data_IF_005367108050
#
_entry.id   IF_005367108050
#
_cell.length_a   1.000
_cell.length_b   1.000
_cell.length_c   1.000
_cell.angle_alpha   90.00
_cell.angle_beta   90.00
_cell.angle_gamma   90.00
#
_symmetry.space_group_name_H-M   'P 1'
#
loop_
_entity.id
_entity.type
_entity.pdbx_description
1 polymer ?
#
# COMPACT_ATOMS: atom_id res chain seq x y z
N UNK A 1 -9.10 -22.25 18.49
CA UNK A 1 -9.42 -20.09 18.13
C UNK A 1 -10.41 -20.78 17.70
N UNK A 2 -11.28 -21.29 16.75
CA UNK A 2 -12.80 -20.71 15.91
C UNK A 2 -13.49 -21.06 17.08
N UNK A 3 -13.04 -22.38 18.03
CA UNK A 3 -14.35 -22.17 20.00
C UNK A 3 -14.50 -21.37 20.42
N UNK A 4 -13.27 -19.81 20.53
CA UNK A 4 -13.18 -18.97 21.35
C UNK A 4 -14.25 -17.95 20.51
N UNK A 5 -14.16 -17.66 18.98
CA UNK A 5 -15.07 -16.85 17.97
C UNK A 5 -16.54 -17.32 18.26
N UNK A 6 -16.84 -18.62 18.38
CA UNK A 6 -18.09 -19.07 17.99
C UNK A 6 -18.95 -18.78 19.85
N UNK A 7 -17.99 -18.84 20.43
CA UNK A 7 -18.45 -18.06 21.96
C UNK A 7 -18.67 -16.64 22.18
N UNK A 8 -17.71 -16.04 21.57
CA UNK A 8 -17.98 -14.46 21.72
C UNK A 8 -19.43 -14.47 20.92
N UNK A 9 -19.73 -14.61 20.07
CA UNK A 9 -21.14 -14.40 19.11
C UNK A 9 -22.15 -14.95 19.22
N UNK A 10 -21.86 -16.17 20.27
CA UNK A 10 -23.20 -16.93 20.57
C UNK A 10 -23.75 -17.07 22.26
N UNK A 11 -22.08 -17.14 22.96
CA UNK A 11 -22.89 -17.01 24.34
C UNK A 11 -22.63 -15.79 25.09
N UNK A 12 -21.53 -14.97 24.67
CA UNK A 12 -21.07 -13.45 25.08
C UNK A 12 -21.74 -12.18 24.42
N UNK A 13 -22.38 -12.84 23.02
CA UNK A 13 -23.25 -11.80 22.15
C UNK A 13 -22.07 -10.60 21.83
N UNK A 14 -20.97 -10.53 21.61
CA UNK A 14 -20.05 -9.83 21.54
C UNK A 14 -20.15 -9.76 20.24
N UNK A 15 -20.67 -7.81 19.59
CA UNK A 15 -20.85 -7.58 18.19
C UNK A 15 -19.84 -6.58 17.44
N UNK A 16 -18.73 -6.54 18.26
CA UNK A 16 -17.48 -5.82 17.73
C UNK A 16 -16.94 -6.32 16.92
N UNK A 17 -16.03 -5.54 16.59
CA UNK A 17 -15.19 -6.02 15.24
C UNK A 17 -14.18 -7.21 15.78
N UNK A 18 -14.09 -8.72 14.75
CA UNK A 18 -13.03 -9.67 14.60
C UNK A 18 -12.44 -9.72 13.66
N UNK A 19 -10.93 -10.08 13.54
CA UNK A 19 -10.37 -10.08 13.06
C UNK A 19 -9.59 -11.54 13.36
N UNK A 20 -10.07 -12.54 12.55
CA UNK A 20 -9.62 -14.09 12.43
C UNK A 20 -8.59 -14.13 11.75
N UNK A 21 -7.43 -14.72 12.60
CA UNK A 21 -6.34 -15.46 11.75
C UNK A 21 -5.87 -16.73 11.52
N UNK A 22 -6.39 -17.49 10.21
CA UNK A 22 -6.36 -18.66 9.92
C UNK A 22 -4.58 -18.86 9.70
N UNK A 23 -4.26 -20.32 10.21
CA UNK A 23 -3.01 -20.72 10.04
C UNK A 23 -3.15 -21.60 8.85
N UNK A 24 -1.98 -21.94 8.84
CA UNK A 24 -1.55 -22.48 6.90
C UNK A 24 -1.90 -24.76 7.49
N UNK A 25 -2.95 -24.86 6.83
CA UNK A 25 -2.94 -26.37 6.77
C UNK A 25 -4.40 -26.28 7.54
N UNK A 26 -5.17 -24.89 7.83
CA UNK A 26 -6.24 -25.11 8.58
C UNK A 26 -7.56 -25.48 7.54
N UNK A 27 -8.37 -26.77 7.99
CA UNK A 27 -9.66 -27.27 7.16
C UNK A 27 -10.28 -26.24 6.77
N UNK A 28 -11.14 -26.51 5.46
CA UNK A 28 -11.70 -25.26 4.68
C UNK A 28 -13.22 -25.24 5.16
N UNK A 29 -13.56 -26.16 6.04
CA UNK A 29 -14.56 -26.48 6.77
C UNK A 29 -14.56 -25.19 7.59
N UNK A 30 -13.32 -25.13 8.83
CA UNK A 30 -12.93 -23.79 9.49
C UNK A 30 -12.95 -22.77 9.18
N UNK A 31 -12.24 -22.65 8.11
CA UNK A 31 -12.37 -21.02 7.20
C UNK A 31 -13.69 -20.37 6.87
N UNK A 32 -14.82 -21.56 6.66
CA UNK A 32 -16.46 -21.27 6.26
C UNK A 32 -16.79 -20.75 7.62
N UNK A 33 -16.84 -21.47 8.46
CA UNK A 33 -17.38 -21.26 10.01
C UNK A 33 -17.08 -19.95 10.47
N UNK A 34 -15.81 -19.79 10.38
CA UNK A 34 -15.16 -18.65 11.33
C UNK A 34 -15.14 -17.65 9.67
N UNK A 35 -15.67 -17.36 9.03
CA UNK A 35 -16.09 -16.36 8.07
C UNK A 35 -17.25 -15.88 8.44
N UNK A 36 -18.56 -16.75 8.71
CA UNK A 36 -19.57 -16.05 9.32
C UNK A 36 -20.08 -15.25 10.22
N UNK A 37 -18.83 -15.22 11.21
CA UNK A 37 -18.37 -15.06 12.69
C UNK A 37 -17.76 -13.67 12.41
N UNK A 38 -16.69 -14.04 11.67
CA UNK A 38 -15.61 -12.98 11.67
C UNK A 38 -16.02 -11.37 10.61
N UNK A 39 -15.40 -10.64 10.67
CA UNK A 39 -15.58 -9.23 10.18
C UNK A 39 -14.37 -9.58 8.90
N UNK A 40 -13.38 -9.90 9.53
CA UNK A 40 -12.10 -10.44 8.46
C UNK A 40 -11.52 -11.46 8.63
N UNK A 41 -10.78 -11.84 7.69
CA UNK A 41 -9.87 -12.99 7.79
C UNK A 41 -8.80 -12.83 7.42
N UNK A 42 -7.17 -13.17 7.72
CA UNK A 42 -6.06 -13.23 7.41
C UNK A 42 -5.28 -14.39 7.43
N UNK A 43 -4.24 -14.45 6.63
CA UNK A 43 -3.30 -15.75 6.36
C UNK A 43 -1.80 -15.34 6.18
N UNK A 44 -0.52 -15.19 7.25
CA UNK A 44 0.38 -14.58 6.78
C UNK A 44 1.26 -15.52 5.81
N UNK A 45 1.48 -14.68 4.74
CA UNK A 45 2.41 -15.75 3.60
C UNK A 45 4.05 -14.77 4.16
N UNK A 46 4.43 -14.20 5.02
CA UNK A 46 5.67 -14.06 5.17
C UNK A 46 6.79 -13.83 4.14
N UNK A 47 7.06 -14.29 3.34
CA UNK A 47 7.64 -14.14 2.29
C UNK A 47 6.99 -14.10 0.57
N UNK A 48 7.93 -12.95 -0.26
CA UNK A 48 7.57 -12.96 -1.77
C UNK A 48 7.13 -14.26 -2.59
N UNK A 49 7.81 -15.16 -2.29
CA UNK A 49 7.84 -16.97 -2.86
C UNK A 49 8.90 -17.83 -2.15
N UNK A 50 8.80 -18.55 -2.71
CA UNK A 50 9.33 -20.26 -2.18
C UNK A 50 10.86 -19.74 -1.17
N UNK A 51 11.54 -19.63 -2.42
CA UNK A 51 12.68 -19.19 -2.22
C UNK A 51 12.85 -18.57 -0.99
N UNK A 52 12.31 -17.26 -1.28
CA UNK A 52 12.22 -16.17 0.09
C UNK A 52 11.80 -16.60 1.35
N UNK A 53 10.71 -17.59 1.47
CA UNK A 53 10.24 -18.38 2.26
C UNK A 53 11.04 -18.96 3.43
N UNK A 54 11.65 -20.25 2.59
CA UNK A 54 13.45 -21.31 2.77
C UNK A 54 14.05 -20.73 3.94
N UNK A 55 14.13 -19.32 3.48
CA UNK A 55 15.67 -18.46 4.60
C UNK A 55 14.43 -18.11 5.70
N UNK A 56 13.43 -18.13 5.99
CA UNK A 56 12.44 -17.56 7.25
C UNK A 56 11.93 -18.95 8.04
N UNK A 57 11.38 -19.70 7.29
CA UNK A 57 10.76 -20.83 7.93
C UNK A 57 11.03 -21.85 7.27
N UNK A 58 12.06 -23.05 6.81
CA UNK A 58 11.85 -23.62 5.78
C UNK A 58 11.39 -25.24 6.37
N UNK A 59 10.39 -25.25 7.55
CA UNK A 59 9.40 -26.18 7.09
C UNK A 59 7.87 -26.11 6.70
N UNK A 60 7.79 -24.87 6.20
CA UNK A 60 6.57 -24.32 5.39
C UNK A 60 6.72 -24.39 3.88
N UNK A 61 5.60 -24.84 3.43
CA UNK A 61 5.03 -25.56 2.06
C UNK A 61 4.97 -23.84 1.42
N UNK A 62 5.50 -22.98 1.30
CA UNK A 62 4.77 -21.70 0.37
C UNK A 62 3.76 -21.75 -0.60
N UNK A 63 3.58 -23.00 -1.23
CA UNK A 63 2.86 -23.19 -2.42
C UNK A 63 1.32 -24.07 -1.99
N UNK A 64 1.32 -25.01 -1.03
CA UNK A 64 0.35 -25.65 -0.85
C UNK A 64 -0.40 -25.09 0.65
N UNK A 65 0.78 -24.59 1.65
CA UNK A 65 0.11 -24.28 2.73
C UNK A 65 -0.64 -22.23 3.15
N UNK A 66 0.49 -21.87 1.95
CA UNK A 66 0.44 -20.05 2.61
C UNK A 66 -0.38 -19.79 1.46
N UNK A 67 -0.06 -19.80 -0.19
CA UNK A 67 -0.82 -19.70 -1.21
C UNK A 67 -2.42 -20.15 -1.38
N UNK A 68 -2.19 -21.43 -0.93
CA UNK A 68 -3.25 -22.57 -1.15
C UNK A 68 -4.43 -22.60 0.01
N UNK A 69 -3.70 -21.72 1.68
CA UNK A 69 -5.01 -21.37 2.27
C UNK A 69 -5.40 -19.70 1.48
N UNK A 70 -4.70 -19.24 1.23
CA UNK A 70 -4.93 -17.66 0.95
C UNK A 70 -6.35 -17.92 -0.33
N UNK A 71 -6.17 -18.97 -0.63
CA UNK A 71 -7.00 -19.22 -2.01
C UNK A 71 -8.20 -19.73 -1.61
N UNK A 72 -8.26 -20.84 -0.19
CA UNK A 72 -9.70 -21.06 0.30
C UNK A 72 -10.08 -19.80 0.88
N UNK A 73 -9.47 -19.25 1.51
CA UNK A 73 -10.12 -17.77 2.38
C UNK A 73 -10.76 -16.83 1.39
N UNK A 74 -9.92 -17.18 -0.52
CA UNK A 74 -10.62 -15.93 -1.23
C UNK A 74 -11.81 -16.54 -2.04
N UNK A 75 -11.77 -18.05 -2.09
CA UNK A 75 -13.25 -18.44 -2.44
C UNK A 75 -14.48 -18.60 -1.68
N UNK A 76 -14.09 -18.82 -0.09
CA UNK A 76 -14.98 -18.41 0.86
C UNK A 76 -15.83 -16.83 1.02
N UNK A 77 -14.59 -16.02 0.25
CA UNK A 77 -14.85 -14.57 0.80
C UNK A 77 -15.83 -14.06 -0.83
N UNK A 78 -15.68 -14.74 -1.61
CA UNK A 78 -16.73 -15.01 -3.18
C UNK A 78 -17.44 -14.95 -2.81
N UNK A 79 -17.73 -16.22 -2.62
CA UNK A 79 -19.37 -16.70 -1.80
C UNK A 79 -20.30 -16.13 -0.87
N UNK A 80 -19.41 -15.61 0.42
CA UNK A 80 -19.61 -14.83 1.02
C UNK A 80 -19.18 -13.62 1.71
N UNK A 81 -18.80 -12.07 0.68
CA UNK A 81 -18.17 -11.09 1.22
C UNK A 81 -18.05 -10.92 2.99
N UNK A 82 -16.77 -11.07 3.30
CA UNK A 82 -16.24 -10.78 4.65
C UNK A 82 -16.48 -9.08 4.75
N UNK A 83 -17.22 -8.31 5.33
CA UNK A 83 -17.32 -6.80 5.94
C UNK A 83 -16.21 -6.43 5.90
N UNK A 84 -15.14 -6.80 6.26
CA UNK A 84 -13.57 -5.98 6.09
C UNK A 84 -12.40 -6.37 5.22
N UNK A 85 -13.17 -7.49 4.49
CA UNK A 85 -12.45 -8.45 3.16
C UNK A 85 -10.97 -9.04 4.18
N UNK A 86 -10.09 -9.17 3.25
CA UNK A 86 -8.85 -10.24 3.63
C UNK A 86 -7.96 -9.37 3.48
N UNK A 87 -6.59 -10.03 4.79
CA UNK A 87 -5.21 -8.93 4.39
C UNK A 87 -4.46 -10.32 5.09
N UNK A 88 -2.99 -10.28 3.98
CA UNK A 88 -2.19 -11.13 4.73
C UNK A 88 -1.12 -10.08 5.18
N UNK A 89 0.07 -10.53 5.36
CA UNK A 89 1.37 -9.83 5.96
C UNK A 89 2.86 -10.97 5.43
N UNK A 90 3.70 -10.02 5.03
CA UNK A 90 4.74 -10.12 4.95
C UNK A 90 6.39 -9.61 5.61
N UNK A 91 7.47 -10.23 6.03
CA UNK A 91 8.29 -10.21 6.60
C UNK A 91 9.40 -9.20 5.67
N UNK A 92 9.99 -8.23 5.77
CA UNK A 92 10.50 -7.19 5.07
C UNK A 92 12.50 -6.90 5.95
N UNK A 93 13.11 -7.81 4.98
CA UNK A 93 14.48 -7.29 5.12
C UNK A 93 15.02 -8.68 5.52
N UNK A 94 14.22 -9.65 6.09
CA UNK A 94 14.79 -11.12 6.86
C UNK A 94 15.47 -11.79 5.38
N UNK A 95 15.34 -12.15 4.19
CA UNK A 95 15.07 -13.50 3.64
C UNK A 95 16.26 -12.86 2.04
N UNK A 96 16.65 -11.01 2.19
CA UNK A 96 17.26 -10.65 1.14
C UNK A 96 15.91 -10.65 -0.30
N UNK A 97 14.74 -10.74 -0.02
CA UNK A 97 14.42 -10.28 -0.85
C UNK A 97 14.14 -8.50 -1.50
N UNK A 98 13.92 -7.93 -2.43
CA UNK A 98 13.51 -6.57 -3.41
C UNK A 98 11.90 -5.80 -2.79
N UNK A 99 12.31 -4.98 -2.51
CA UNK A 99 10.87 -4.11 -2.92
C UNK A 99 9.82 -4.51 -4.07
N UNK A 100 10.58 -4.89 -5.04
CA UNK A 100 9.88 -5.35 -6.31
C UNK A 100 9.67 -6.70 -6.53
N UNK A 101 9.78 -7.47 -6.02
CA UNK A 101 9.01 -8.73 -5.37
C UNK A 101 8.04 -8.73 -4.64
N UNK A 102 8.44 -8.08 -3.73
CA UNK A 102 7.30 -7.63 -2.71
C UNK A 102 6.06 -7.08 -3.46
N UNK A 103 6.62 -5.82 -4.13
CA UNK A 103 5.10 -5.12 -4.60
C UNK A 103 4.14 -5.43 -5.82
N UNK A 104 5.17 -6.44 -6.52
CA UNK A 104 4.81 -7.28 -7.32
C UNK A 104 3.93 -8.68 -6.84
N UNK A 105 4.39 -9.60 -5.76
CA UNK A 105 3.50 -9.91 -5.07
C UNK A 105 2.15 -9.23 -4.76
N UNK A 106 2.24 -8.18 -3.88
CA UNK A 106 1.24 -7.23 -3.64
C UNK A 106 0.20 -7.08 -4.75
N UNK A 107 0.38 -6.55 -5.75
CA UNK A 107 -0.27 -6.20 -6.82
C UNK A 107 -0.65 -7.42 -7.68
N UNK A 108 -0.38 -8.63 -7.62
CA UNK A 108 -0.81 -9.92 -7.75
C UNK A 108 -1.62 -10.25 -6.87
N UNK A 109 -1.60 -10.19 -5.52
CA UNK A 109 -2.64 -10.07 -4.67
C UNK A 109 -3.91 -9.61 -4.16
N UNK A 110 -3.91 -8.25 -4.56
CA UNK A 110 -4.89 -7.33 -5.15
C UNK A 110 -5.72 -7.84 -5.93
N UNK A 111 -5.20 -7.93 -7.20
CA UNK A 111 -5.97 -8.87 -8.59
C UNK A 111 -6.81 -9.91 -8.54
N UNK A 112 -5.70 -10.99 -7.92
CA UNK A 112 -6.47 -12.17 -8.62
C UNK A 112 -6.89 -12.99 -6.98
N UNK A 113 -6.99 -12.40 -5.86
CA UNK A 113 -7.49 -12.77 -4.36
C UNK A 113 -8.36 -11.15 -3.76
N UNK A 114 -8.54 -10.11 -4.57
CA UNK A 114 -9.82 -9.02 -4.53
C UNK A 114 -8.90 -8.85 -2.08
N UNK A 115 -7.99 -9.27 -2.38
CA UNK A 115 -7.62 -8.74 -0.88
C UNK A 115 -7.67 -7.32 -0.61
N UNK A 116 -8.28 -6.91 0.98
CA UNK A 116 -8.35 -5.34 1.18
C UNK A 116 -7.02 -4.78 1.33
N UNK A 117 -5.79 -5.44 1.95
CA UNK A 117 -4.43 -4.93 2.22
C UNK A 117 -3.62 -6.03 2.38
N UNK A 118 -2.31 -5.89 2.13
CA UNK A 118 -0.90 -6.46 2.36
C UNK A 118 -0.29 -5.29 3.57
N UNK A 119 -0.06 -6.17 4.30
CA UNK A 119 0.52 -5.17 5.28
C UNK A 119 2.41 -5.83 5.63
N UNK A 120 3.16 -5.00 5.81
CA UNK A 120 4.10 -5.18 5.64
C UNK A 120 5.19 -4.69 7.16
N UNK A 121 6.14 -5.85 7.13
CA UNK A 121 6.29 -5.90 8.49
C UNK A 121 8.03 -5.45 8.28
N UNK A 122 8.78 -4.71 8.89
CA UNK A 122 10.32 -4.57 9.35
C UNK A 122 10.52 -5.89 9.86
N UNK A 123 11.62 -6.52 9.42
CA UNK A 123 12.35 -7.78 10.51
C UNK A 123 13.27 -6.95 11.17
N UNK A 124 13.23 -7.21 12.65
CA UNK A 124 13.95 -6.99 14.01
C UNK A 124 14.30 -8.14 14.38
N UNK A 125 15.94 -8.31 14.84
CA UNK A 125 16.61 -9.45 15.13
C UNK A 125 15.84 -9.87 16.44
N UNK A 126 15.25 -11.28 16.83
CA UNK A 126 15.34 -11.58 18.27
C UNK A 126 16.14 -12.25 18.89
N UNK A 127 16.69 -11.92 20.34
CA UNK A 127 17.53 -12.66 21.00
C UNK A 127 16.84 -14.18 20.87
N UNK A 128 17.90 -15.22 20.89
CA UNK A 128 17.82 -16.82 20.90
C UNK A 128 17.02 -17.53 19.92
N UNK A 129 17.26 -16.60 18.40
CA UNK A 129 16.49 -16.92 17.41
C UNK A 129 17.38 -17.35 16.10
N UNK A 130 16.90 -17.96 14.89
CA UNK A 130 18.12 -18.09 14.35
C UNK A 130 18.51 -17.61 13.42
N UNK A 131 17.55 -16.02 13.74
CA UNK A 131 18.01 -14.88 12.63
C UNK A 131 18.54 -13.75 13.64
N UNK A 132 19.22 -14.12 14.81
CA UNK A 132 19.71 -12.75 15.81
C UNK A 132 20.57 -12.24 15.10
N UNK A 133 21.65 -13.03 14.38
CA UNK A 133 22.64 -12.22 13.62
C UNK A 133 22.76 -11.63 12.70
N UNK A 134 21.23 -11.14 12.05
CA UNK A 134 20.73 -10.72 11.09
C UNK A 134 20.32 -9.43 10.98
N UNK A 135 21.01 -8.04 10.06
CA UNK A 135 20.81 -6.81 10.54
C UNK A 135 19.27 -6.43 10.51
N UNK A 136 18.69 -5.81 11.63
CA UNK A 136 17.39 -4.91 11.41
C UNK A 136 16.84 -4.11 10.06
N UNK A 137 15.92 -4.21 9.59
CA UNK A 137 15.34 -4.07 8.40
C UNK A 137 15.13 -2.64 8.65
N UNK A 138 15.71 -1.63 8.05
CA UNK A 138 15.09 -0.52 7.92
C UNK A 138 13.95 0.71 8.05
N UNK A 139 13.52 1.12 9.49
CA UNK A 139 11.86 1.40 9.12
C UNK A 139 11.58 2.52 8.04
N UNK A 140 12.56 3.08 7.12
CA UNK A 140 12.52 3.66 6.42
C UNK A 140 11.88 2.76 5.19
N UNK A 141 12.23 2.10 4.85
CA UNK A 141 12.14 0.88 3.44
C UNK A 141 10.61 0.01 3.87
N UNK A 142 9.98 -0.01 5.36
CA UNK A 142 8.78 -0.24 5.76
C UNK A 142 8.46 0.75 5.27
N UNK A 143 8.25 1.85 5.37
CA UNK A 143 7.30 2.94 5.31
C UNK A 143 7.36 3.24 3.87
N UNK A 144 8.36 3.13 3.08
CA UNK A 144 8.64 3.62 1.34
C UNK A 144 7.83 2.13 0.55
N UNK A 145 7.73 0.68 1.13
CA UNK A 145 6.61 -0.18 0.78
C UNK A 145 5.24 0.07 1.32
N UNK A 146 4.72 0.88 2.01
CA UNK A 146 3.03 1.42 2.06
C UNK A 146 3.12 2.57 1.55
N UNK A 147 3.96 2.95 1.41
CA UNK A 147 4.01 4.46 0.34
C UNK A 147 3.79 3.83 -1.11
N UNK A 148 4.75 3.21 -1.71
CA UNK A 148 4.35 2.36 -2.98
C UNK A 148 3.14 1.61 -3.45
N UNK A 149 2.47 0.49 -2.22
CA UNK A 149 1.61 -0.10 -1.84
C UNK A 149 0.20 1.20 -1.88
N UNK A 150 0.25 1.86 -1.46
CA UNK A 150 -0.73 2.65 -1.47
C UNK A 150 -1.30 3.43 -3.16
N UNK A 151 -0.23 3.67 -3.47
CA UNK A 151 -0.45 3.69 -4.86
C UNK A 151 -0.94 2.99 -6.28
N UNK A 152 -0.41 1.60 -5.49
CA UNK A 152 -1.27 0.25 -6.35
C UNK A 152 -2.66 0.42 -5.89
N UNK A 153 -3.54 0.71 -4.98
CA UNK A 153 -4.73 0.54 -4.09
C UNK A 153 -5.40 1.48 -4.77
N UNK A 154 -4.89 2.81 -4.42
CA UNK A 154 -5.56 3.85 -4.29
C UNK A 154 -5.29 4.82 -5.77
N UNK A 155 -4.21 5.03 -5.88
CA UNK A 155 -3.61 5.73 -7.51
C UNK A 155 -4.10 4.97 -8.55
N UNK A 156 -4.03 3.82 -8.95
CA UNK A 156 -4.34 2.81 -10.17
C UNK A 156 -2.78 2.65 -10.47
N UNK A 157 -1.51 2.67 -9.87
CA UNK A 157 -0.29 2.50 -10.01
C UNK A 157 -0.18 0.79 -10.35
N UNK A 158 0.47 0.55 -11.23
CA UNK A 158 0.82 -1.18 -11.66
C UNK A 158 2.43 -1.32 -11.01
N UNK A 159 2.75 -2.21 -11.03
CA UNK A 159 4.09 -2.47 -10.12
C UNK A 159 5.31 -2.46 -10.71
N UNK A 160 4.99 -2.45 -12.17
CA UNK A 160 5.61 -1.69 -13.36
C UNK A 160 5.76 -0.69 -13.36
N UNK A 161 5.05 0.33 -12.98
CA UNK A 161 5.11 2.17 -12.90
C UNK A 161 6.29 1.93 -11.77
N UNK A 162 6.28 1.61 -10.92
CA UNK A 162 6.87 2.03 -9.64
C UNK A 162 8.47 2.42 -9.90
N UNK A 163 9.03 3.08 -9.02
CA UNK A 163 10.32 3.60 -9.18
C UNK A 163 11.79 2.96 -8.43
N UNK A 164 11.80 1.54 -9.02
CA UNK A 164 12.62 0.65 -8.34
C UNK A 164 13.90 0.65 -9.08
N UNK A 165 15.06 1.22 -8.55
CA UNK A 165 16.33 0.93 -8.68
C UNK A 165 17.05 -0.06 -9.55
N UNK A 166 17.94 -0.09 -9.82
CA UNK A 166 19.04 -1.25 -10.22
C UNK A 166 19.04 -2.34 -9.94
N UNK A 167 18.83 -1.89 -7.99
CA UNK A 167 18.92 -3.19 -7.44
C UNK A 167 17.70 -3.55 -7.07
N UNK A 168 16.26 -3.09 -7.42
CA UNK A 168 15.06 -3.83 -7.30
C UNK A 168 14.53 -3.05 -6.25
N UNK A 169 15.09 -2.08 -5.54
CA UNK A 169 14.44 -1.69 -4.59
C UNK A 169 13.55 -0.30 -4.55
N UNK A 170 13.35 0.23 -3.84
CA UNK A 170 12.33 1.85 -3.78
C UNK A 170 13.54 2.70 -3.58
N UNK A 171 13.62 3.98 -3.89
CA UNK A 171 14.58 5.24 -3.70
C UNK A 171 14.36 5.36 -1.93
N UNK A 172 15.39 5.85 -1.43
CA UNK A 172 15.17 5.71 -0.18
C UNK A 172 14.83 7.54 -0.03
N UNK A 173 15.58 8.42 -0.85
CA UNK A 173 15.90 9.66 -0.47
C UNK A 173 14.44 10.54 -1.23
N UNK A 174 13.61 9.58 -1.83
CA UNK A 174 12.47 10.21 -2.28
C UNK A 174 11.62 9.49 -2.03
N UNK A 175 9.75 9.80 -1.97
CA UNK A 175 8.60 9.25 -1.70
C UNK A 175 8.74 8.71 -3.42
N UNK A 176 7.77 7.66 -3.44
CA UNK A 176 7.66 6.61 -4.67
C UNK A 176 6.73 7.59 -5.64
N UNK A 177 6.05 8.43 -5.16
CA UNK A 177 5.08 9.16 -6.30
C UNK A 177 6.66 10.20 -6.83
N UNK A 178 6.75 11.15 -5.77
CA UNK A 178 7.79 12.16 -6.46
C UNK A 178 9.03 11.57 -6.92
N UNK A 179 9.40 10.23 -6.85
CA UNK A 179 10.57 9.36 -7.65
C UNK A 179 10.06 9.22 -8.95
N UNK A 180 8.63 8.62 -8.87
CA UNK A 180 8.11 8.66 -10.21
C UNK A 180 7.72 9.53 -11.06
N UNK A 181 7.78 10.53 -10.27
CA UNK A 181 7.72 11.91 -11.23
C UNK A 181 8.44 12.35 -11.97
N UNK A 182 9.77 12.69 -11.05
CA UNK A 182 11.15 13.13 -11.71
C UNK A 182 11.99 11.98 -13.18
N UNK A 183 11.48 10.99 -13.17
CA UNK A 183 11.65 9.65 -13.83
C UNK A 183 10.67 9.95 -15.51
N UNK A 184 9.77 10.69 -15.30
CA UNK A 184 8.64 10.73 -16.68
C UNK A 184 8.10 12.35 -16.80
N UNK A 185 9.30 13.18 -16.85
CA UNK A 185 9.10 14.45 -17.22
C UNK A 185 8.32 14.73 -18.58
N UNK A 186 8.65 13.66 -19.12
CA UNK A 186 7.44 13.49 -20.63
C UNK A 186 6.15 14.07 -20.17
N UNK A 187 5.34 13.93 -19.09
CA UNK A 187 4.30 13.56 -18.31
C UNK A 187 3.88 15.01 -17.70
N UNK A 188 4.91 16.04 -17.49
CA UNK A 188 4.55 17.21 -16.78
C UNK A 188 4.75 18.22 -17.57
N UNK A 189 4.95 19.88 -17.59
CA UNK A 189 3.84 19.79 -16.45
C UNK A 189 1.73 19.43 -17.01
N UNK A 190 1.54 19.04 -15.53
CA UNK A 190 0.08 19.13 -15.96
C UNK A 190 -1.03 20.34 -15.79
N UNK A 191 -1.35 20.62 -16.91
CA UNK A 191 -2.19 21.98 -16.68
C UNK A 191 -4.02 21.51 -15.90
N UNK A 192 -3.60 22.05 -14.88
CA UNK A 192 -4.51 21.84 -14.13
C UNK A 192 -6.19 22.20 -14.74
N UNK A 193 -6.42 23.35 -15.17
CA UNK A 193 -7.40 23.40 -15.63
C UNK A 193 -8.38 22.33 -16.57
N UNK A 194 -7.14 21.69 -17.45
CA UNK A 194 -7.74 20.66 -18.51
C UNK A 194 -7.65 19.23 -18.13
N UNK A 195 -6.70 18.55 -17.04
CA UNK A 195 -6.51 17.48 -17.05
C UNK A 195 -7.17 16.30 -16.47
N UNK A 196 -7.53 15.15 -16.72
CA UNK A 196 -8.85 14.41 -16.01
C UNK A 196 -7.92 14.42 -14.40
N UNK A 197 -9.04 13.62 -13.61
CA UNK A 197 -9.06 13.18 -12.04
C UNK A 197 -7.64 12.27 -12.17
N UNK A 198 -7.23 11.01 -13.03
CA UNK A 198 -6.25 10.12 -12.97
C UNK A 198 -5.05 10.87 -13.60
N UNK A 199 -4.76 11.68 -14.05
CA UNK A 199 -3.45 12.51 -14.16
C UNK A 199 -3.33 14.05 -13.24
N UNK A 200 -4.41 14.51 -12.53
CA UNK A 200 -4.11 14.89 -11.39
C UNK A 200 -3.55 14.53 -10.02
N UNK A 201 -4.03 13.34 -9.96
CA UNK A 201 -3.57 12.14 -8.78
C UNK A 201 -2.17 11.96 -8.99
N UNK A 202 -1.82 11.79 -10.62
CA UNK A 202 -0.22 11.75 -10.59
C UNK A 202 0.80 12.41 -10.07
N UNK A 203 -0.07 14.27 -9.73
CA UNK A 203 0.90 15.30 -9.98
C UNK A 203 1.42 14.79 -8.15
N UNK A 204 3.14 14.75 -7.87
CA UNK A 204 3.17 15.47 -6.68
C UNK A 204 2.55 16.68 -5.99
N UNK A 205 2.41 16.42 -4.91
CA UNK A 205 1.25 17.30 -3.66
C UNK A 205 -0.15 17.32 -4.08
N UNK A 206 -0.40 16.56 -5.00
CA UNK A 206 -2.33 16.38 -4.86
C UNK A 206 -2.43 15.03 -4.76
N UNK A 207 -3.45 14.95 -3.86
CA UNK A 207 -4.13 13.62 -3.45
C UNK A 207 -5.22 13.47 -3.82
N UNK A 208 -6.00 12.20 -3.92
CA UNK A 208 -7.30 12.19 -4.13
C UNK A 208 -8.22 12.43 -4.26
N UNK A 209 -8.87 13.40 -2.83
CA UNK A 209 -9.48 14.49 -1.82
C UNK A 209 -8.97 15.63 -3.03
N UNK A 210 -7.98 16.47 -3.02
CA UNK A 210 -7.72 17.73 -3.87
C UNK A 210 -7.72 17.62 -5.13
N UNK A 211 -7.03 16.20 -5.74
CA UNK A 211 -7.95 15.74 -7.29
C UNK A 211 -9.66 15.86 -7.52
N UNK A 212 -9.87 15.89 -6.65
CA UNK A 212 -12.19 15.64 -6.67
C UNK A 212 -12.12 16.86 -6.74
N UNK A 213 -11.59 18.00 -5.61
CA UNK A 213 -11.96 19.24 -5.32
C UNK A 213 -11.63 20.13 -6.15
N UNK A 214 -10.30 19.49 -7.01
CA UNK A 214 -9.78 20.02 -8.45
C UNK A 214 -10.77 20.28 -9.40
N UNK A 215 -11.21 18.76 -10.08
CA UNK A 215 -12.21 19.12 -10.78
C UNK A 215 -13.13 19.14 -10.41
N UNK A 216 -13.86 19.31 -9.25
CA UNK A 216 -15.30 20.23 -9.27
C UNK A 216 -15.08 21.68 -9.18
N UNK A 217 -13.83 22.23 -8.67
CA UNK A 217 -14.21 23.56 -8.65
C UNK A 217 -13.94 24.49 -10.04
N UNK A 218 -12.98 23.66 -10.57
CA UNK A 218 -13.29 24.15 -12.39
C UNK A 218 -13.83 24.15 -13.02
N UNK A 219 -15.26 23.52 -12.48
CA UNK A 219 -16.47 23.45 -13.61
C UNK A 219 -16.81 24.91 -12.85
N UNK A 220 -16.81 25.89 -11.88
CA UNK A 220 -17.37 27.09 -11.52
C UNK A 220 -16.37 28.28 -12.38
N UNK A 221 -15.00 28.40 -11.55
CA UNK A 221 -14.17 28.66 -12.15
C UNK A 221 -12.58 28.63 -12.46
N UNK A 222 -11.82 28.88 -13.46
CA UNK A 222 -10.35 28.22 -13.61
C UNK A 222 -9.56 28.74 -12.39
N UNK A 223 -8.83 27.78 -12.18
CA UNK A 223 -7.24 28.33 -11.28
C UNK A 223 -6.58 28.79 -12.00
N UNK A 224 -5.53 30.18 -11.58
CA UNK A 224 -5.32 31.08 -11.86
C UNK A 224 -3.98 31.25 -11.34
N UNK A 225 -3.93 31.00 -10.18
CA UNK A 225 -2.95 31.08 -8.68
C UNK A 225 -2.95 30.05 -8.12
N UNK A 226 -1.38 29.92 -7.60
CA UNK A 226 -1.34 28.50 -6.22
C UNK A 226 -2.18 28.88 -5.14
N UNK A 227 -2.37 30.15 -4.82
CA UNK A 227 -3.58 30.54 -3.43
C UNK A 227 -4.78 29.65 -3.80
N UNK A 228 -5.65 29.75 -5.07
CA UNK A 228 -6.52 29.21 -5.44
C UNK A 228 -6.35 27.57 -5.16
N UNK A 229 -5.60 27.10 -5.38
CA UNK A 229 -5.11 25.30 -5.91
C UNK A 229 -4.87 24.77 -4.24
N UNK A 230 -4.17 25.64 -3.41
CA UNK A 230 -3.95 25.49 -1.96
C UNK A 230 -5.32 25.09 -1.28
N UNK A 231 -6.28 26.01 -1.56
CA UNK A 231 -7.98 25.75 -1.05
C UNK A 231 -8.11 24.40 -1.43
N UNK A 232 -7.66 23.70 -2.17
CA UNK A 232 -8.43 22.54 -2.53
C UNK A 232 -7.85 21.55 -1.38
N UNK A 233 -6.37 21.99 -0.84
CA UNK A 233 -6.16 20.85 0.35
C UNK A 233 -4.83 20.32 -0.56
N UNK A 234 -4.22 21.18 -1.97
CA UNK A 234 -2.81 20.83 -2.55
C UNK A 234 -1.89 21.01 -1.42
N UNK A 235 -0.49 20.43 -2.12
CA UNK A 235 0.61 21.05 -1.58
C UNK A 235 1.41 21.70 -2.14
N UNK A 236 1.04 22.71 -2.87
CA UNK A 236 1.48 23.62 -3.74
C UNK A 236 2.74 23.90 -3.74
N UNK A 237 3.27 23.72 -2.86
CA UNK A 237 5.18 24.04 -2.62
C UNK A 237 6.05 22.55 -3.42
N UNK A 238 5.10 21.48 -3.76
CA UNK A 238 5.46 20.26 -4.38
C UNK A 238 4.82 20.74 -5.66
N UNK A 239 4.14 20.59 -5.40
CA UNK A 239 2.53 20.35 -6.73
C UNK A 239 2.94 21.43 -7.70
N UNK A 240 3.23 22.70 -7.62
CA UNK A 240 3.77 23.94 -8.50
C UNK A 240 5.15 23.40 -9.38
N UNK A 241 5.90 22.62 -9.14
CA UNK A 241 7.05 21.98 -9.64
C UNK A 241 6.85 21.38 -11.08
N UNK A 242 5.63 20.86 -10.57
CA UNK A 242 4.59 19.73 -11.91
C UNK A 242 3.69 19.84 -12.72
N UNK A 243 2.87 21.58 -12.44
CA UNK A 243 2.00 21.85 -13.22
C UNK A 243 2.15 23.12 -13.42
N UNK A 244 0.70 23.47 -14.42
CA UNK A 244 0.71 24.82 -14.94
C UNK A 244 -0.77 25.57 -14.89
N UNK A 245 -0.94 26.45 -14.74
CA UNK A 245 -2.59 27.17 -14.57
C UNK A 245 -2.60 28.12 -15.44
N UNK A 246 -3.24 27.88 -16.32
CA UNK A 246 -3.76 28.76 -17.83
C UNK A 246 -2.29 29.33 -18.38
N UNK A 247 -1.23 27.75 -18.16
CA UNK A 247 -0.50 28.03 -19.14
C UNK A 247 1.17 28.72 -18.71
N UNK A 248 0.56 28.95 -17.06
CA UNK A 248 1.90 29.30 -16.43
C UNK A 248 2.41 28.13 -15.46
N UNK A 249 3.41 28.02 -15.79
CA UNK A 249 4.68 26.83 -14.84
C UNK A 249 5.27 27.88 -13.51
N UNK A 250 5.25 27.27 -12.53
CA UNK A 250 5.78 27.90 -11.19
C UNK A 250 7.01 27.18 -10.56
N UNK A 251 7.43 26.02 -11.25
CA UNK A 251 8.73 25.16 -10.72
C UNK A 251 9.89 26.75 -10.77
N UNK A 252 10.23 26.25 -9.38
CA UNK A 252 11.75 27.26 -9.12
C UNK A 252 11.33 28.87 -7.82
N UNK A 253 10.14 29.12 -8.41
CA UNK A 253 9.66 30.26 -7.67
C UNK A 253 9.71 30.09 -6.01
N UNK A 254 9.45 28.88 -5.47
CA UNK A 254 9.94 28.32 -4.20
C UNK A 254 11.33 27.73 -3.58
N UNK A 255 12.22 27.99 -4.35
CA UNK A 255 13.65 27.29 -3.57
C UNK A 255 14.21 28.02 -2.37
N UNK A 256 13.45 29.23 -2.34
CA UNK A 256 14.07 29.70 -1.07
C UNK A 256 13.64 29.18 0.46
N UNK A 257 12.77 28.11 0.05
CA UNK A 257 11.99 28.15 1.67
C UNK A 257 12.78 26.09 1.90
N UNK A 258 12.87 25.76 0.77
CA UNK A 258 13.25 24.04 0.92
C UNK A 258 14.23 23.53 1.07
N UNK A 259 15.00 23.33 2.58
CA UNK A 259 15.54 22.26 3.02
C UNK A 259 14.48 21.34 3.35
N UNK A 260 13.47 21.35 3.32
CA UNK A 260 12.20 20.43 3.16
C UNK A 260 11.41 19.71 2.44
N UNK A 261 12.25 19.59 1.11
CA UNK A 261 11.40 18.66 -0.18
C UNK A 261 11.08 17.25 0.98
N UNK A 262 12.02 16.41 2.12
CA UNK A 262 12.00 15.33 2.36
C UNK A 262 11.14 14.75 3.40
N UNK A 263 10.41 16.26 3.97
CA UNK A 263 9.31 15.33 5.15
C UNK A 263 7.63 15.99 4.84
N UNK A 264 7.39 14.85 3.81
CA UNK A 264 5.97 14.27 4.50
C UNK A 264 5.42 13.36 3.17
N UNK A 265 4.48 12.35 3.63
CA UNK A 265 3.68 12.01 3.41
C UNK A 265 2.70 11.07 4.73
N UNK A 266 2.58 11.80 5.84
CA UNK A 266 1.88 11.73 6.92
C UNK A 266 0.47 11.18 6.65
N UNK A 267 0.42 9.46 5.49
CA UNK A 267 -0.41 9.08 5.20
C UNK A 267 -1.24 8.22 6.62
N UNK A 268 -1.79 8.83 7.44
CA UNK A 268 -2.40 8.51 8.66
C UNK A 268 -3.96 8.73 8.39
N UNK A 269 -4.78 9.42 7.92
CA UNK A 269 -5.62 9.98 7.23
C UNK A 269 -6.71 8.79 6.70
N UNK A 270 -5.71 7.65 6.36
CA UNK A 270 -6.48 6.59 5.70
C UNK A 270 -6.00 4.96 5.84
N UNK A 271 -5.43 4.93 6.80
CA UNK A 271 -4.80 3.44 7.27
C UNK A 271 -5.47 2.93 8.02
#
# INVERSE_FOLDING_TARGET
MFETVQLLRTRYGYRGYIHYKVLPGTDESIIDAAAQLADRLSLNLEAPDAKHLAELSPSKNYASDLVGGLEKIARVNRQKPLKAGITTQLVVGAAKETDREILNLSGRLYQGYKLWRVYYSAFMPILDTPLEELPPCSPLREYRLYQADFLLRRYGFTPQELPFEKNGNLPQDHDPKLAWALRHEDKFPVEVNKADFHELIRVPGIGRISARRIVETRKQEKFTRLDQLRKTGAVTTHAGNFLTLQGRFYGGEERKATGQINEQLFLWEEL
#
